data_IF_239399835005
#
_entry.id   IF_239399835005
#
_cell.length_a   1.000
_cell.length_b   1.000
_cell.length_c   1.000
_cell.angle_alpha   90.00
_cell.angle_beta   90.00
_cell.angle_gamma   90.00
#
_symmetry.space_group_name_H-M   'P 1'
#
loop_
_entity.id
_entity.type
_entity.pdbx_description
1 polymer ?
#
# COMPACT_ATOMS: atom_id res chain seq x y z
N UNK A 1 -46.39 -26.97 -3.27
CA UNK A 1 -44.65 -27.18 -3.26
C UNK A 1 -44.35 -25.60 -3.91
N UNK A 2 -44.46 -24.68 -3.26
CA UNK A 2 -43.91 -23.37 -3.60
C UNK A 2 -42.09 -23.46 -4.15
N UNK A 3 -42.13 -22.74 -5.42
CA UNK A 3 -40.81 -23.08 -5.50
C UNK A 3 -40.61 -21.32 -5.88
N UNK A 4 -40.09 -20.82 -5.05
CA UNK A 4 -39.31 -19.38 -4.98
C UNK A 4 -38.19 -19.09 -5.82
N UNK A 5 -38.67 -19.00 -6.69
CA UNK A 5 -37.73 -18.29 -8.03
C UNK A 5 -37.10 -17.25 -7.64
N UNK A 6 -35.72 -17.29 -6.97
CA UNK A 6 -35.01 -15.89 -6.93
C UNK A 6 -34.72 -15.34 -8.25
N UNK A 7 -35.52 -14.10 -8.67
CA UNK A 7 -34.22 -13.37 -9.65
C UNK A 7 -33.09 -13.21 -9.49
N UNK A 8 -31.93 -13.86 -10.42
CA UNK A 8 -30.54 -13.91 -10.27
C UNK A 8 -30.71 -12.48 -11.13
N UNK A 9 -30.94 -11.08 -10.66
CA UNK A 9 -30.35 -10.08 -10.57
C UNK A 9 -28.86 -10.11 -11.32
N UNK A 10 -28.83 -10.03 -12.53
CA UNK A 10 -27.62 -10.14 -13.69
C UNK A 10 -27.18 -8.85 -13.61
N UNK A 11 -26.48 -8.16 -12.01
CA UNK A 11 -25.87 -7.08 -12.15
C UNK A 11 -24.69 -7.08 -12.62
N UNK A 12 -24.93 -6.53 -13.49
CA UNK A 12 -23.42 -6.07 -14.10
C UNK A 12 -23.88 -4.32 -13.79
N UNK A 13 -22.39 -4.29 -12.92
CA UNK A 13 -22.19 -3.01 -12.14
C UNK A 13 -21.25 -3.42 -11.88
N UNK A 14 -20.08 -2.32 -12.35
CA UNK A 14 -18.64 -2.78 -12.01
C UNK A 14 -18.97 -1.40 -10.41
N UNK A 15 -19.37 -2.16 -9.50
CA UNK A 15 -19.51 -1.59 -8.08
C UNK A 15 -18.28 -1.09 -7.66
N UNK A 16 -18.03 0.40 -7.32
CA UNK A 16 -16.86 0.71 -6.93
C UNK A 16 -16.72 -0.18 -5.90
N UNK A 17 -15.79 0.09 -5.15
CA UNK A 17 -15.24 -0.89 -3.92
C UNK A 17 -13.84 -0.18 -3.67
N UNK A 18 -14.10 -0.41 -2.11
CA UNK A 18 -12.71 -0.65 -1.25
C UNK A 18 -12.40 -0.92 -0.54
N UNK A 19 -10.78 -1.66 -0.29
CA UNK A 19 -10.25 -2.25 0.45
C UNK A 19 -9.86 -1.50 1.63
N UNK A 20 -10.22 -1.32 2.80
CA UNK A 20 -9.82 -0.68 4.03
C UNK A 20 -8.19 -1.23 4.64
N UNK A 21 -7.18 -0.62 5.20
CA UNK A 21 -5.98 -1.04 5.84
C UNK A 21 -6.32 -2.29 6.17
N UNK A 22 -7.50 -2.51 7.04
CA UNK A 22 -7.71 -3.58 8.28
C UNK A 22 -7.72 -4.98 7.77
N UNK A 23 -7.99 -4.70 6.49
CA UNK A 23 -8.35 -5.93 5.38
C UNK A 23 -6.89 -6.49 4.50
N UNK A 24 -5.88 -5.91 5.14
CA UNK A 24 -4.86 -5.71 4.29
C UNK A 24 -3.60 -5.99 5.58
N UNK A 25 -2.96 -7.08 4.84
CA UNK A 25 -1.51 -7.37 5.94
C UNK A 25 -0.57 -6.82 5.69
N UNK A 26 0.01 -6.36 6.49
CA UNK A 26 1.91 -5.60 6.57
C UNK A 26 2.58 -6.80 6.70
N UNK A 27 3.68 -6.87 6.18
CA UNK A 27 5.23 -7.64 6.04
C UNK A 27 6.08 -7.26 6.02
N UNK A 28 7.42 -7.55 6.67
CA UNK A 28 8.76 -7.07 5.95
C UNK A 28 9.23 -8.09 5.64
N UNK A 29 9.75 -7.68 4.30
CA UNK A 29 10.43 -8.73 2.84
C UNK A 29 11.53 -8.34 3.10
N UNK A 30 12.72 -7.57 2.96
CA UNK A 30 13.62 -7.22 3.33
C UNK A 30 13.87 -6.12 3.94
N UNK A 31 15.27 -6.14 4.48
CA UNK A 31 15.69 -4.83 5.26
C UNK A 31 17.24 -4.46 5.06
N UNK A 32 18.01 -3.00 4.92
CA UNK A 32 19.27 -2.99 5.14
C UNK A 32 19.94 -1.76 5.71
N UNK A 33 20.24 -2.11 6.33
CA UNK A 33 20.92 -0.92 7.55
C UNK A 33 20.32 -1.11 8.76
N UNK A 34 19.55 -0.59 9.61
CA UNK A 34 19.26 -0.29 11.05
C UNK A 34 17.79 0.00 10.62
N UNK A 35 17.07 -0.74 11.02
CA UNK A 35 15.35 -0.29 10.70
C UNK A 35 14.91 -1.21 11.79
N UNK A 36 14.09 -0.48 12.98
CA UNK A 36 13.42 -0.54 13.86
C UNK A 36 11.93 -0.54 13.49
N UNK A 37 11.17 -2.06 13.43
CA UNK A 37 9.52 -2.14 12.51
C UNK A 37 8.74 -2.50 14.18
N UNK A 38 7.40 -1.28 14.18
CA UNK A 38 7.02 -1.65 15.20
C UNK A 38 5.20 -1.61 15.21
N UNK A 39 4.45 -2.42 15.57
CA UNK A 39 3.20 -1.92 15.05
C UNK A 39 2.61 -1.19 13.94
N UNK A 40 2.21 -0.20 13.22
CA UNK A 40 2.13 0.20 12.02
C UNK A 40 2.73 1.18 11.59
N UNK A 41 4.51 1.48 12.54
CA UNK A 41 4.90 2.47 12.42
C UNK A 41 6.22 2.22 11.82
N UNK A 42 7.43 2.53 12.19
CA UNK A 42 9.25 2.50 11.92
C UNK A 42 10.32 3.11 11.82
N UNK A 43 11.39 2.88 12.42
CA UNK A 43 12.44 3.77 12.51
C UNK A 43 13.38 3.39 11.63
N UNK A 44 13.79 4.20 10.90
CA UNK A 44 15.18 3.66 9.72
C UNK A 44 16.18 4.94 10.18
N UNK A 45 17.61 4.57 10.54
CA UNK A 45 18.50 5.53 10.54
C UNK A 45 19.10 5.66 8.57
N UNK A 46 19.90 6.70 8.92
CA UNK A 46 20.36 7.01 7.24
C UNK A 46 20.69 5.94 6.38
N UNK A 47 20.70 6.30 4.99
CA UNK A 47 21.24 5.21 4.02
C UNK A 47 20.49 3.62 4.25
N UNK A 48 19.72 3.47 5.46
CA UNK A 48 18.55 2.28 5.35
C UNK A 48 17.54 2.50 4.37
N UNK A 49 17.11 0.32 4.02
CA UNK A 49 15.92 0.64 2.92
C UNK A 49 15.26 -0.37 4.29
N UNK A 50 14.17 -0.43 4.06
CA UNK A 50 12.82 -1.75 4.34
C UNK A 50 11.85 -1.68 2.58
N UNK A 51 11.50 -3.34 2.61
CA UNK A 51 10.53 -3.31 1.72
C UNK A 51 9.47 -3.96 2.20
N UNK A 52 8.44 -3.35 2.37
CA UNK A 52 6.87 -4.56 2.65
C UNK A 52 6.02 -4.79 1.80
N UNK A 53 5.36 -6.15 1.82
CA UNK A 53 4.59 -6.54 1.02
C UNK A 53 3.35 -6.77 2.31
N UNK A 54 2.56 -5.49 0.97
CA UNK A 54 0.96 -5.50 1.61
C UNK A 54 0.16 -6.88 0.72
N UNK A 55 -1.07 -7.77 1.57
CA UNK A 55 -1.55 -8.49 1.00
C UNK A 55 -2.88 -8.49 1.56
N UNK A 56 -3.74 -8.21 0.50
CA UNK A 56 -5.24 -7.81 0.76
C UNK A 56 -5.59 -9.23 0.92
N UNK A 57 -6.95 -9.28 1.69
CA UNK A 57 -7.61 -10.63 2.26
C UNK A 57 -8.31 -11.26 0.76
N UNK A 58 -8.10 -12.38 0.92
CA UNK A 58 -8.82 -12.87 -0.44
C UNK A 58 -10.28 -12.39 -1.05
N UNK A 59 -11.25 -12.67 -0.06
CA UNK A 59 -12.86 -11.97 0.00
C UNK A 59 -12.50 -10.30 -0.05
N UNK A 60 -11.72 -9.52 0.25
CA UNK A 60 -11.83 -8.57 -0.07
C UNK A 60 -11.25 -7.97 -1.47
N UNK A 61 -10.86 -8.51 -2.37
CA UNK A 61 -9.77 -8.09 -3.60
C UNK A 61 -11.18 -7.15 -4.41
N UNK A 62 -10.36 -6.17 -5.26
CA UNK A 62 -11.32 -5.74 -6.53
C UNK A 62 -10.69 -6.63 -7.72
N UNK A 63 -11.52 -6.63 -8.92
CA UNK A 63 -11.20 -7.01 -9.80
C UNK A 63 -10.34 -6.41 -11.08
N UNK A 64 -10.38 -4.36 -10.26
CA UNK A 64 -9.97 -3.83 -10.98
C UNK A 64 -9.48 -2.85 -10.25
N UNK A 65 -8.19 -2.60 -10.07
CA UNK A 65 -7.80 -1.74 -9.33
C UNK A 65 -7.71 -0.13 -9.87
N UNK A 66 -8.56 0.70 -9.55
CA UNK A 66 -8.11 1.99 -10.32
C UNK A 66 -7.11 3.11 -9.32
N UNK A 67 -6.93 2.72 -8.12
CA UNK A 67 -6.60 3.97 -7.28
C UNK A 67 -5.99 3.14 -6.06
N UNK A 68 -4.94 3.29 -5.62
CA UNK A 68 -3.73 3.24 -4.80
C UNK A 68 -3.48 3.90 -3.56
N UNK A 69 -4.56 4.18 -2.54
CA UNK A 69 -3.63 5.46 -1.35
C UNK A 69 -2.67 4.94 -0.86
N UNK A 70 -2.04 6.03 -0.40
CA UNK A 70 -1.01 5.83 0.42
C UNK A 70 -0.96 6.49 1.86
N UNK A 71 -1.35 6.26 2.83
CA UNK A 71 -1.24 7.04 4.30
C UNK A 71 0.59 7.01 5.07
N UNK A 72 1.05 7.94 5.00
CA UNK A 72 2.39 7.91 5.76
C UNK A 72 2.13 9.47 6.51
N UNK A 73 2.40 8.74 8.17
CA UNK A 73 2.38 9.72 8.81
C UNK A 73 3.81 10.03 9.87
N UNK A 74 4.41 10.71 10.16
CA UNK A 74 6.01 11.03 10.26
C UNK A 74 5.75 10.90 12.19
N UNK A 75 6.49 10.25 12.51
CA UNK A 75 6.36 10.47 14.47
C UNK A 75 7.42 11.78 14.88
N UNK A 76 6.54 12.49 15.47
CA UNK A 76 6.85 13.23 16.26
C UNK A 76 7.03 14.86 15.48
N UNK A 77 8.16 15.26 15.68
CA UNK A 77 8.59 17.07 15.00
C UNK A 77 9.75 16.42 13.60
N UNK A 78 9.21 15.74 13.00
CA UNK A 78 9.98 14.58 11.90
C UNK A 78 9.93 16.00 10.58
N UNK A 79 10.99 16.87 10.44
CA UNK A 79 11.10 17.73 9.81
C UNK A 79 11.20 17.00 8.39
N UNK A 80 10.38 18.08 7.11
CA UNK A 80 10.14 17.59 5.83
C UNK A 80 11.28 16.63 5.15
N UNK A 81 12.95 17.18 5.74
CA UNK A 81 14.32 16.82 5.19
C UNK A 81 13.97 15.00 5.96
N UNK A 82 13.30 14.96 6.82
CA UNK A 82 13.27 13.07 6.86
C UNK A 82 12.35 12.30 6.58
N UNK A 83 11.87 12.48 5.61
CA UNK A 83 10.88 11.59 4.68
C UNK A 83 11.88 10.77 3.65
N UNK A 84 11.66 9.39 3.97
CA UNK A 84 12.06 8.46 3.17
C UNK A 84 11.74 8.47 1.55
N UNK A 85 12.26 8.43 0.75
CA UNK A 85 11.72 7.84 -0.44
C UNK A 85 10.92 6.53 -0.82
N UNK A 86 9.80 6.66 -1.30
CA UNK A 86 9.04 5.70 -1.33
C UNK A 86 8.92 5.57 -2.83
N UNK A 87 8.82 3.84 -2.94
CA UNK A 87 9.29 3.41 -4.32
C UNK A 87 8.00 1.86 -4.25
N UNK A 88 7.26 1.47 -5.16
CA UNK A 88 6.03 0.86 -5.71
C UNK A 88 6.82 0.12 -6.84
N UNK A 89 6.75 -1.81 -6.23
CA UNK A 89 7.21 -2.11 -7.80
C UNK A 89 5.81 -2.34 -8.36
N UNK A 90 6.23 -1.93 -9.77
CA UNK A 90 5.74 -2.17 -11.10
C UNK A 90 5.84 -3.43 -11.65
N UNK A 91 4.78 -4.42 -11.43
CA UNK A 91 4.53 -5.98 -12.25
C UNK A 91 4.75 -5.86 -13.35
N UNK A 92 3.88 -4.82 -14.06
CA UNK A 92 4.16 -5.03 -15.58
C UNK A 92 5.20 -4.52 -16.26
N UNK A 93 6.17 -4.13 -16.16
CA UNK A 93 7.47 -3.58 -16.17
C UNK A 93 8.89 -4.38 -15.33
N UNK A 94 8.27 -4.65 -14.11
CA UNK A 94 9.51 -5.48 -13.17
C UNK A 94 10.61 -4.52 -12.79
N UNK A 95 9.85 -3.05 -12.27
CA UNK A 95 11.01 -2.48 -12.00
C UNK A 95 10.29 -1.65 -10.57
N UNK A 96 11.20 -1.27 -9.80
CA UNK A 96 10.84 0.13 -8.64
C UNK A 96 10.84 0.95 -9.00
N UNK A 97 9.22 1.64 -9.02
CA UNK A 97 9.22 2.94 -9.58
C UNK A 97 8.91 4.23 -8.50
N UNK A 98 9.47 5.25 -8.30
CA UNK A 98 9.64 6.03 -7.10
C UNK A 98 7.84 6.50 -7.38
N UNK A 99 7.06 6.89 -6.10
CA UNK A 99 6.25 7.94 -6.16
C UNK A 99 6.55 8.83 -5.57
N UNK A 100 5.83 10.37 -6.11
CA UNK A 100 5.93 11.39 -5.04
C UNK A 100 5.16 11.28 -4.01
N UNK A 101 5.19 10.47 -2.81
CA UNK A 101 4.40 10.59 -1.86
C UNK A 101 5.32 11.48 -0.67
N UNK A 102 4.31 12.20 -0.10
CA UNK A 102 4.82 12.64 1.39
C UNK A 102 3.83 12.54 2.63
N UNK A 103 4.33 13.47 3.58
CA UNK A 103 3.57 12.98 4.71
C UNK A 103 1.83 13.02 4.63
N UNK A 104 1.40 12.39 4.60
CA UNK A 104 0.25 12.32 4.88
C UNK A 104 -0.65 10.86 4.11
N UNK A 105 -1.26 11.53 3.06
CA UNK A 105 -2.31 10.70 2.40
C UNK A 105 -2.25 11.25 0.77
N UNK A 106 -1.84 10.07 0.04
CA UNK A 106 -1.22 10.35 -1.44
C UNK A 106 -2.44 9.62 -1.95
N UNK A 107 -2.86 9.66 -3.08
CA UNK A 107 -3.59 8.99 -4.47
C UNK A 107 -2.87 8.99 -5.83
N UNK A 108 -2.90 7.56 -5.77
CA UNK A 108 -1.79 6.90 -6.73
C UNK A 108 -3.28 6.85 -7.99
N UNK A 109 -3.39 7.03 -8.59
CA UNK A 109 -4.55 6.57 -9.85
C UNK A 109 -3.55 5.56 -10.97
N UNK A 110 -4.53 4.93 -11.64
CA UNK A 110 -4.07 3.95 -12.63
C UNK A 110 -3.19 2.82 -11.65
N UNK A 111 -3.27 2.41 -10.14
CA UNK A 111 -2.60 1.36 -9.59
C UNK A 111 -2.34 0.12 -9.97
N UNK A 112 -3.23 -0.45 -11.18
CA UNK A 112 -3.60 -1.75 -11.31
C UNK A 112 -2.07 -2.47 -12.10
N UNK A 113 -1.17 -1.41 -12.05
CA UNK A 113 0.30 -2.25 -12.53
C UNK A 113 1.24 -2.34 -10.82
N UNK A 114 1.22 -2.10 -9.81
CA UNK A 114 1.41 -1.95 -8.77
C UNK A 114 0.78 -3.12 -7.73
N UNK A 115 -0.38 -3.62 -8.18
CA UNK A 115 -1.11 -4.84 -7.32
C UNK A 115 -1.30 -5.73 -8.15
N UNK A 116 -0.93 -6.97 -7.55
CA UNK A 116 -0.93 -8.60 -8.61
C UNK A 116 -2.26 -8.32 -8.38
N UNK A 117 -2.60 -9.55 -9.29
CA UNK A 117 -4.21 -10.21 -9.08
C UNK A 117 -4.90 -10.83 -8.07
N UNK A 118 -3.64 -11.65 -7.46
CA UNK A 118 -3.83 -12.19 -6.10
C UNK A 118 -3.79 -11.00 -4.40
N UNK A 119 -3.77 -9.72 -5.41
CA UNK A 119 -3.75 -8.09 -4.22
C UNK A 119 -2.20 -7.87 -3.38
N UNK A 120 -1.29 -8.79 -3.92
CA UNK A 120 -0.10 -8.16 -3.39
C UNK A 120 0.34 -6.70 -3.88
N UNK A 121 1.00 -6.10 -2.81
CA UNK A 121 1.91 -4.72 -3.07
C UNK A 121 2.98 -4.71 -2.77
N UNK A 122 4.06 -4.62 -3.52
CA UNK A 122 5.64 -4.66 -2.84
C UNK A 122 5.56 -2.90 -2.67
N UNK A 123 6.36 -2.45 -0.98
CA UNK A 123 6.52 -1.33 -1.35
C UNK A 123 7.78 -1.21 -0.37
N UNK A 124 8.88 -0.34 -0.91
CA UNK A 124 9.99 -0.01 -0.48
C UNK A 124 10.15 1.18 0.01
N UNK A 125 10.93 1.47 0.73
CA UNK A 125 11.06 3.07 1.84
C UNK A 125 12.82 2.54 2.00
N UNK A 126 13.42 3.86 1.51
CA UNK A 126 14.74 4.19 1.55
C UNK A 126 15.15 5.75 2.19
N UNK A 127 15.92 5.47 3.36
CA UNK A 127 15.92 6.53 4.37
C UNK A 127 17.09 7.83 3.22
N UNK A 128 17.19 9.00 3.30
CA UNK A 128 18.31 9.31 3.07
C UNK A 128 19.43 9.40 3.76
N UNK A 129 20.47 9.59 2.87
CA UNK A 129 22.01 9.89 3.03
C UNK A 129 22.20 10.62 4.62
N UNK A 130 21.40 11.62 5.00
CA UNK A 130 21.86 12.34 6.16
C UNK A 130 20.99 12.63 7.62
N UNK A 131 19.61 11.94 7.19
CA UNK A 131 18.22 12.12 7.83
C UNK A 131 17.50 10.43 8.08
N UNK A 132 17.80 10.24 9.60
CA UNK A 132 16.83 9.46 10.04
C UNK A 132 15.10 9.59 9.68
N UNK A 133 14.27 8.31 9.19
CA UNK A 133 12.88 8.50 8.83
C UNK A 133 12.47 7.94 10.24
N UNK A 134 11.13 8.74 10.91
CA UNK A 134 10.43 8.00 11.63
C UNK A 134 8.90 8.01 11.51
N UNK A 135 8.58 6.88 11.24
CA UNK A 135 7.16 6.54 10.39
C UNK A 135 6.33 6.24 11.87
N UNK A 136 5.33 6.95 12.41
CA UNK A 136 4.25 6.80 13.24
C UNK A 136 2.96 5.47 12.99
N UNK A 137 2.73 5.81 11.61
CA UNK A 137 2.14 4.47 10.94
C UNK A 137 2.31 4.68 9.55
N UNK A 138 2.31 3.72 8.18
CA UNK A 138 2.29 3.12 6.99
C UNK A 138 1.37 2.22 6.41
N UNK A 139 0.29 2.65 5.97
CA UNK A 139 -0.95 1.75 5.90
C UNK A 139 -1.42 2.17 3.87
N UNK A 140 -2.19 1.23 3.83
CA UNK A 140 -2.26 1.26 2.47
C UNK A 140 -4.07 1.07 2.13
N UNK A 141 -4.86 1.77 1.14
CA UNK A 141 -6.10 1.53 0.60
C UNK A 141 -5.96 1.09 -0.71
N UNK A 142 -6.59 0.20 -0.74
CA UNK A 142 -6.67 0.02 -2.61
C UNK A 142 -8.51 0.51 -2.96
N UNK A 143 -8.77 1.15 -4.35
CA UNK A 143 -9.76 1.37 -4.17
C UNK A 143 -10.17 0.51 -5.98
N UNK A 144 -11.06 0.71 -6.33
CA UNK A 144 -11.45 -0.29 -7.38
C UNK A 144 -12.91 -0.95 -8.01
N UNK A 145 -12.79 -1.81 -8.96
CA UNK A 145 -14.41 -2.47 -9.41
C UNK A 145 -14.53 -3.86 -8.70
N UNK A 146 -15.56 -4.21 -8.86
CA UNK A 146 -15.90 -5.85 -8.29
C UNK A 146 -16.72 -5.88 -9.73
#
# INVERSE_FOLDING_TARGET
LYIYTLPVADLGMDVAATVPPSLITREVVVTTGYVDVGGEGLRMEPESRVTFRFTVWPGAMVRRVDELVLSMRSGGSSYAEGRPTVLLWNWESGEWEEVDVHWGQHSIPGAGAYVTPSGSVLLRLEASEVWSAEIESLTITIKGQR
#
